data_IF_153284108706
#
_entry.id   IF_153284108706
#
_cell.length_a   1.000
_cell.length_b   1.000
_cell.length_c   1.000
_cell.angle_alpha   90.00
_cell.angle_beta   90.00
_cell.angle_gamma   90.00
#
_symmetry.space_group_name_H-M   'P 1'
#
loop_
_entity.id
_entity.type
_entity.pdbx_description
1 polymer ?
#
# COMPACT_ATOMS: atom_id res chain seq x y z
N UNK A 1 6.92 1.83 11.56
CA UNK A 1 5.48 1.02 12.31
C UNK A 1 4.41 1.27 11.25
N UNK A 2 3.87 1.46 10.30
CA UNK A 2 2.62 1.39 9.54
C UNK A 2 2.51 0.25 8.53
N UNK A 3 3.97 -0.04 8.17
CA UNK A 3 3.76 -1.39 6.89
C UNK A 3 4.04 -2.54 8.30
N UNK A 4 4.33 -2.53 9.19
CA UNK A 4 3.99 -3.90 10.44
C UNK A 4 2.39 -3.98 10.76
N UNK A 5 2.17 -2.69 10.69
CA UNK A 5 0.75 -3.10 10.93
C UNK A 5 -0.45 -3.98 9.98
N UNK A 6 0.04 -3.74 8.80
CA UNK A 6 -0.54 -4.48 7.78
C UNK A 6 -0.06 -6.02 7.52
N UNK A 7 1.54 -6.23 8.00
CA UNK A 7 2.40 -7.98 7.63
C UNK A 7 2.20 -8.41 8.80
N UNK A 8 2.43 -7.81 10.28
CA UNK A 8 2.25 -9.08 11.61
C UNK A 8 0.85 -9.54 12.01
N UNK A 9 -0.25 -9.10 11.77
CA UNK A 9 -1.43 -9.34 11.20
C UNK A 9 -2.12 -10.50 10.53
N UNK A 10 -1.36 -10.19 9.15
CA UNK A 10 -1.31 -11.86 8.09
C UNK A 10 -0.14 -12.63 8.61
N UNK A 11 0.50 -12.56 8.75
CA UNK A 11 2.28 -13.51 9.16
C UNK A 11 1.28 -14.11 10.47
N UNK A 12 0.79 -13.41 11.25
CA UNK A 12 -0.41 -14.55 12.64
C UNK A 12 -1.18 -15.43 12.02
N UNK A 13 -1.66 -14.94 11.09
CA UNK A 13 -3.46 -15.12 10.71
C UNK A 13 -2.28 -16.97 9.55
N UNK A 14 -1.24 -16.72 8.77
CA UNK A 14 -1.14 -17.67 8.44
C UNK A 14 0.04 -18.76 9.52
N UNK A 15 0.49 -18.17 10.61
CA UNK A 15 1.44 -19.18 11.55
C UNK A 15 0.38 -20.03 11.88
N UNK A 16 -0.99 -19.49 12.58
CA UNK A 16 -1.64 -20.31 12.91
C UNK A 16 -2.70 -21.29 11.90
N UNK A 17 -2.11 -21.01 10.41
CA UNK A 17 -2.58 -22.24 9.92
C UNK A 17 -4.07 -22.00 9.34
N UNK A 18 -4.38 -20.61 8.59
CA UNK A 18 -5.20 -19.73 8.26
C UNK A 18 -5.78 -20.00 6.95
N UNK A 19 -6.37 -20.26 5.84
CA UNK A 19 -6.71 -20.49 4.72
C UNK A 19 -6.19 -19.18 3.79
N UNK A 20 -6.47 -19.12 2.77
CA UNK A 20 -5.64 -17.78 2.27
C UNK A 20 -6.77 -16.53 2.35
N UNK A 21 -8.39 -17.35 2.43
CA UNK A 21 -9.41 -16.01 2.31
C UNK A 21 -9.55 -15.38 3.92
N UNK A 22 -8.85 -16.27 5.00
CA UNK A 22 -8.68 -15.45 6.24
C UNK A 22 -7.65 -14.87 6.42
N UNK A 23 -6.63 -15.04 5.62
CA UNK A 23 -5.26 -14.35 5.37
C UNK A 23 -5.54 -13.00 4.73
N UNK A 24 -6.09 -12.98 3.53
CA UNK A 24 -6.96 -11.93 2.73
C UNK A 24 -8.13 -10.61 3.72
N UNK A 25 -8.35 -11.92 4.77
CA UNK A 25 -9.78 -10.87 5.19
C UNK A 25 -8.75 -10.48 6.47
N UNK A 26 -7.92 -10.90 6.65
CA UNK A 26 -6.95 -10.19 8.26
C UNK A 26 -6.67 -8.88 7.59
N UNK A 27 -5.77 -9.34 6.42
CA UNK A 27 -4.95 -8.10 5.81
C UNK A 27 -6.37 -6.93 5.71
N UNK A 28 -6.87 -7.25 5.04
CA UNK A 28 -8.01 -6.04 4.46
C UNK A 28 -8.34 -5.26 5.75
N UNK A 29 -8.40 -6.53 7.13
CA UNK A 29 -9.13 -5.73 8.67
C UNK A 29 -7.78 -4.52 8.77
N UNK A 30 -6.64 -5.14 8.92
CA UNK A 30 -5.61 -4.28 8.97
C UNK A 30 -5.40 -2.87 8.47
N UNK A 31 -5.64 -2.75 7.24
CA UNK A 31 -5.45 -1.90 6.15
C UNK A 31 -6.65 -1.09 6.69
N UNK A 32 -8.24 -1.55 6.89
CA UNK A 32 -8.70 -0.35 7.50
C UNK A 32 -9.19 0.01 8.41
N UNK A 33 -8.55 -0.78 9.59
CA UNK A 33 -7.88 -0.40 10.83
C UNK A 33 -7.07 0.74 11.19
N UNK A 34 -5.85 0.73 9.86
CA UNK A 34 -5.04 1.70 9.64
C UNK A 34 -5.98 3.19 9.12
N UNK A 35 -6.31 3.02 8.24
CA UNK A 35 -6.96 3.98 7.80
C UNK A 35 -8.53 4.93 8.47
N UNK A 36 -8.69 3.94 9.42
CA UNK A 36 -10.21 4.39 10.29
C UNK A 36 -10.23 3.95 12.27
N UNK A 37 -8.56 4.49 12.44
CA UNK A 37 -8.46 3.90 13.80
C UNK A 37 -9.28 4.80 14.73
N UNK A 38 -10.10 3.81 15.31
CA UNK A 38 -11.28 4.13 16.22
C UNK A 38 -10.73 4.69 17.41
N UNK A 39 -9.81 4.64 18.31
CA UNK A 39 -8.65 5.41 18.97
C UNK A 39 -8.34 6.87 18.96
N UNK A 40 -8.24 6.95 17.52
CA UNK A 40 -7.53 8.17 16.89
C UNK A 40 -9.01 9.03 16.23
N UNK A 41 -9.81 9.20 17.16
CA UNK A 41 -10.97 9.89 16.01
C UNK A 41 -11.19 9.27 14.61
N UNK A 42 -10.96 8.51 14.18
CA UNK A 42 -10.97 7.82 12.84
C UNK A 42 -10.00 8.23 11.86
N UNK A 43 -9.53 9.28 12.39
CA UNK A 43 -8.28 10.00 11.40
C UNK A 43 -7.01 9.21 10.93
N UNK A 44 -6.81 8.48 10.14
CA UNK A 44 -6.15 7.55 9.41
C UNK A 44 -4.97 7.96 8.39
N UNK A 45 -3.96 7.45 7.97
CA UNK A 45 -3.34 7.74 6.88
C UNK A 45 -3.96 7.50 5.52
N UNK A 46 -3.06 7.57 4.90
CA UNK A 46 -3.39 6.96 3.43
C UNK A 46 -3.71 5.25 2.93
N UNK A 47 -2.99 4.92 3.55
CA UNK A 47 -2.97 3.36 3.93
C UNK A 47 -1.76 2.31 2.82
N UNK A 48 -0.65 3.34 2.31
CA UNK A 48 0.37 2.80 1.15
C UNK A 48 1.28 1.72 2.27
N UNK A 49 1.68 2.41 2.85
CA UNK A 49 3.06 1.41 3.88
C UNK A 49 2.49 0.12 4.43
N UNK A 50 0.79 0.34 4.90
CA UNK A 50 0.24 -0.41 5.44
C UNK A 50 -0.34 -2.01 4.31
N UNK A 51 -0.39 -1.33 3.13
CA UNK A 51 -1.14 -2.14 1.52
C UNK A 51 0.08 -2.92 2.02
N UNK A 52 1.35 -1.75 1.53
CA UNK A 52 2.84 -2.93 1.34
C UNK A 52 2.84 -4.24 2.28
N UNK A 53 2.78 -3.72 3.63
CA UNK A 53 3.11 -4.66 4.75
C UNK A 53 2.01 -5.45 4.33
N UNK A 54 0.51 -5.88 4.06
CA UNK A 54 -0.46 -7.12 3.62
C UNK A 54 0.61 -7.81 2.83
N UNK A 55 0.59 -6.93 1.73
CA UNK A 55 1.48 -7.93 0.30
C UNK A 55 2.16 -8.62 0.56
N UNK A 56 3.20 -7.96 1.49
CA UNK A 56 4.49 -8.68 1.85
C UNK A 56 3.86 -10.36 2.77
N UNK A 57 3.25 -10.10 4.12
CA UNK A 57 2.46 -10.84 4.47
C UNK A 57 1.63 -11.96 3.47
N UNK A 58 0.88 -11.63 2.68
CA UNK A 58 0.06 -12.66 1.82
C UNK A 58 1.30 -13.11 0.81
N UNK A 59 2.34 -12.58 0.16
CA UNK A 59 3.19 -13.22 -1.47
C UNK A 59 4.31 -12.03 -0.72
N UNK A 60 5.42 -12.54 -0.40
CA UNK A 60 7.02 -12.02 -0.21
C UNK A 60 7.03 -11.08 -1.66
N UNK A 61 6.90 -11.74 -2.78
CA UNK A 61 7.72 -11.31 -3.67
C UNK A 61 6.57 -10.32 -3.88
N UNK A 62 5.59 -10.68 -3.85
CA UNK A 62 4.34 -9.38 -4.99
C UNK A 62 4.62 -8.49 -4.22
N UNK A 63 4.73 -8.21 -2.69
CA UNK A 63 4.84 -7.20 -2.12
C UNK A 63 6.63 -6.60 -2.21
N UNK A 64 7.40 -7.21 -2.49
CA UNK A 64 8.66 -6.65 -2.81
C UNK A 64 9.44 -6.08 -4.60
N UNK A 65 7.99 -7.11 -5.28
CA UNK A 65 7.62 -6.16 -6.57
C UNK A 65 7.25 -5.21 -6.72
N UNK A 66 5.94 -4.72 -5.91
CA UNK A 66 4.61 -3.49 -5.97
C UNK A 66 5.86 -2.65 -5.09
N UNK A 67 6.48 -3.03 -4.03
CA UNK A 67 7.71 -1.91 -3.56
C UNK A 67 8.86 -1.69 -4.69
N UNK A 68 9.01 -2.53 -5.71
CA UNK A 68 10.23 -1.98 -6.37
C UNK A 68 9.34 -1.51 -7.57
N UNK A 69 8.20 -1.00 -8.04
CA UNK A 69 7.85 -0.57 -9.08
C UNK A 69 7.23 1.32 -7.95
N UNK A 70 6.96 1.39 -6.62
CA UNK A 70 7.32 2.16 -5.97
C UNK A 70 8.54 3.27 -5.97
N UNK A 71 9.73 2.61 -5.84
CA UNK A 71 10.60 2.84 -5.83
C UNK A 71 11.13 3.44 -7.26
N UNK A 72 10.69 2.42 -8.04
CA UNK A 72 11.19 2.92 -9.99
C UNK A 72 10.58 4.18 -10.14
N UNK A 73 8.95 4.50 -9.83
CA UNK A 73 8.23 5.49 -9.97
C UNK A 73 9.00 6.78 -9.17
N UNK A 74 9.30 6.58 -7.83
CA UNK A 74 9.89 7.74 -7.01
C UNK A 74 10.82 8.43 -7.41
N UNK A 75 11.68 7.59 -8.21
CA UNK A 75 13.14 8.09 -8.51
C UNK A 75 13.16 8.49 -10.03
N UNK A 76 11.88 8.32 -10.57
CA UNK A 76 11.86 8.49 -12.08
C UNK A 76 11.30 9.72 -12.41
N UNK A 77 10.05 9.67 -11.29
CA UNK A 77 8.73 11.06 -11.19
C UNK A 77 9.41 12.09 -10.37
N UNK A 78 9.79 11.20 -9.22
CA UNK A 78 9.98 12.36 -7.93
C UNK A 78 8.20 12.97 -7.29
N UNK A 79 7.48 12.19 -7.78
CA UNK A 79 6.12 12.19 -6.74
C UNK A 79 5.58 10.77 -6.39
N UNK A 80 5.55 11.33 -4.35
CA UNK A 80 5.12 10.44 -3.54
C UNK A 80 3.85 9.63 -4.21
N UNK A 81 2.44 10.75 -4.24
CA UNK A 81 1.32 10.31 -4.37
C UNK A 81 1.00 9.30 -5.89
N UNK A 82 1.81 9.83 -7.21
CA UNK A 82 1.99 8.99 -8.32
C UNK A 82 2.55 7.85 -8.36
N UNK A 83 3.68 7.59 -7.68
CA UNK A 83 4.49 6.32 -6.89
C UNK A 83 3.42 5.28 -6.86
N UNK A 84 3.02 5.76 -5.44
CA UNK A 84 1.62 4.92 -4.80
C UNK A 84 0.69 4.70 -5.80
N UNK A 85 -0.02 5.53 -6.53
CA UNK A 85 -1.23 5.23 -7.08
C UNK A 85 -0.48 3.89 -8.27
N UNK A 86 0.49 4.87 -8.92
CA UNK A 86 1.43 3.28 -9.70
C UNK A 86 1.00 1.96 -9.36
N UNK A 87 1.90 1.90 -8.19
CA UNK A 87 2.49 0.65 -7.67
C UNK A 87 0.98 0.49 -7.33
N UNK A 88 -0.14 0.80 -6.68
CA UNK A 88 -1.15 -0.08 -6.18
C UNK A 88 -2.38 -0.27 -7.60
N UNK A 89 -2.38 0.53 -8.40
CA UNK A 89 -2.95 -0.22 -9.33
C UNK A 89 -2.53 -1.35 -10.27
N UNK A 90 -0.91 -1.49 -10.63
CA UNK A 90 -0.79 -2.78 -10.79
C UNK A 90 -0.60 -4.01 -9.77
N UNK A 91 -0.22 -3.48 -8.72
CA UNK A 91 -0.67 -4.40 -7.92
C UNK A 91 -1.62 -5.67 -7.49
N UNK A 92 -2.75 -5.64 -8.41
CA UNK A 92 -3.87 -7.41 -8.79
C UNK A 92 -3.28 -7.60 -9.58
N UNK A 93 -2.88 -7.04 -10.61
CA UNK A 93 -2.21 -7.97 -11.35
C UNK A 93 -0.61 -8.42 -11.42
N UNK A 94 -0.11 -8.01 -10.50
CA UNK A 94 1.27 -8.18 -9.69
C UNK A 94 1.03 -9.92 -9.26
N UNK A 95 -0.50 -9.58 -8.12
CA UNK A 95 -0.67 -10.93 -7.76
C UNK A 95 -1.30 -11.94 -8.81
N UNK A 96 -2.26 -11.70 -9.63
CA UNK A 96 -2.34 -12.29 -10.64
C UNK A 96 -1.35 -13.05 -11.08
N UNK A 97 -0.58 -12.70 -12.02
CA UNK A 97 0.97 -13.16 -12.35
C UNK A 97 1.76 -14.22 -11.36
N UNK A 98 2.28 -13.49 -9.95
CA UNK A 98 3.02 -14.23 -9.37
C UNK A 98 2.73 -15.39 -8.46
N UNK A 99 0.95 -14.82 -7.56
CA UNK A 99 0.48 -15.99 -7.09
C UNK A 99 -1.05 -15.89 -7.16
N UNK A 100 -1.29 -16.22 -8.33
CA UNK A 100 -2.67 -16.02 -8.54
C UNK A 100 -4.05 -17.22 -7.68
N UNK A 101 -3.87 -16.46 -6.48
CA UNK A 101 -4.64 -17.19 -5.54
C UNK A 101 -6.04 -16.24 -5.47
N UNK A 102 -7.11 -16.09 -6.08
CA UNK A 102 -8.04 -15.30 -5.97
C UNK A 102 -8.39 -14.36 -4.77
N UNK A 103 -8.19 -15.20 -3.40
CA UNK A 103 -8.79 -14.43 -2.60
C UNK A 103 -7.53 -12.93 -2.48
N UNK A 104 -6.33 -13.14 -2.78
CA UNK A 104 -5.72 -11.89 -2.67
C UNK A 104 -5.65 -11.41 -3.60
N UNK A 105 -6.24 -11.64 -4.70
CA UNK A 105 -6.54 -10.72 -6.25
C UNK A 105 -7.51 -9.58 -5.62
N UNK A 106 -9.02 -10.22 -5.33
CA UNK A 106 -9.87 -9.40 -4.61
C UNK A 106 -9.25 -8.49 -3.95
N UNK A 107 -8.81 -9.24 -2.63
CA UNK A 107 -8.36 -8.05 -1.58
C UNK A 107 -7.47 -6.96 -2.11
N UNK A 108 -6.69 -7.27 -3.00
CA UNK A 108 -5.83 -6.30 -3.67
C UNK A 108 -6.69 -5.18 -4.58
N UNK A 109 -7.63 -5.51 -4.91
CA UNK A 109 -8.89 -5.00 -6.07
C UNK A 109 -9.38 -4.14 -4.73
N UNK A 110 -9.79 -4.39 -3.36
CA UNK A 110 -10.44 -4.01 -2.66
C UNK A 110 -9.72 -2.83 -2.20
N UNK A 111 -8.30 -3.29 -1.92
CA UNK A 111 -7.33 -2.25 -1.02
C UNK A 111 -7.21 -0.82 -2.25
N UNK A 112 -6.63 -1.93 -3.07
CA UNK A 112 -6.51 -0.31 -4.60
C UNK A 112 -7.96 0.51 -4.68
N UNK A 113 -8.82 0.04 -4.92
CA UNK A 113 -10.17 1.22 -4.73
C UNK A 113 -10.26 2.31 -3.53
N UNK A 114 -9.75 1.38 -2.34
CA UNK A 114 -10.30 2.20 -1.27
C UNK A 114 -8.63 3.28 -1.84
N UNK A 115 -7.50 3.03 -1.54
CA UNK A 115 -6.63 3.47 -1.21
C UNK A 115 -6.86 5.20 -2.39
N UNK A 116 -7.06 4.86 -3.63
CA UNK A 116 -7.25 5.55 -4.69
C UNK A 116 -8.62 6.77 -4.08
N UNK A 117 -9.56 6.32 -3.62
CA UNK A 117 -10.20 7.24 -2.71
C UNK A 117 -9.33 8.19 -1.91
N UNK A 118 -8.52 7.41 -0.81
CA UNK A 118 -7.38 8.31 0.26
C UNK A 118 -6.84 9.25 -0.60
N UNK A 119 -6.79 9.13 -2.15
CA UNK A 119 -5.47 9.74 -2.50
C UNK A 119 -6.37 10.73 -3.93
N UNK A 120 -7.56 11.02 -3.56
CA UNK A 120 -8.47 11.89 -4.25
C UNK A 120 -8.12 13.12 -4.30
N UNK A 121 -7.69 14.16 -3.25
CA UNK A 121 -7.15 15.19 -3.08
C UNK A 121 -5.68 15.26 -4.10
N UNK A 122 -4.62 14.56 -3.96
CA UNK A 122 -3.76 13.97 -4.65
C UNK A 122 -3.87 13.96 -6.51
N UNK A 123 -4.64 13.02 -6.38
CA UNK A 123 -5.21 12.75 -8.09
C UNK A 123 -5.49 14.46 -8.76
N UNK A 124 -6.40 14.87 -8.01
CA UNK A 124 -6.77 16.14 -8.15
C UNK A 124 -5.41 17.50 -8.52
N UNK A 125 -4.55 17.16 -7.37
CA UNK A 125 -3.46 18.23 -7.52
C UNK A 125 -2.38 17.32 -8.40
N UNK A 126 -2.54 16.69 -8.73
CA UNK A 126 -1.66 16.01 -10.32
C UNK A 126 -2.16 16.12 -11.03
N UNK A 127 -3.46 16.18 -11.56
CA UNK A 127 -3.92 16.77 -12.74
C UNK A 127 -3.85 17.76 -13.10
N UNK A 128 -3.69 18.81 -12.14
CA UNK A 128 -3.78 20.23 -12.15
C UNK A 128 -2.21 21.39 -11.85
N UNK A 129 -1.24 20.19 -11.87
CA UNK A 129 0.17 20.18 -11.86
C UNK A 129 0.68 20.82 -10.10
N UNK A 130 0.02 20.64 -9.60
CA UNK A 130 0.47 21.33 -8.19
C UNK A 130 0.40 20.16 -7.04
N UNK A 131 1.04 19.06 -7.23
CA UNK A 131 1.45 17.86 -6.82
C UNK A 131 2.88 17.99 -6.13
N UNK A 132 3.37 17.95 -4.67
CA UNK A 132 4.21 18.25 -4.64
C UNK A 132 5.22 17.10 -5.08
N UNK A 133 6.71 17.62 -5.21
CA UNK A 133 8.03 16.61 -5.74
C UNK A 133 8.63 15.95 -4.06
N UNK A 134 9.02 15.10 -4.38
CA UNK A 134 9.96 14.59 -3.62
C UNK A 134 11.64 15.38 -2.96
N UNK A 135 11.99 15.63 -2.30
CA UNK A 135 13.15 16.23 -2.38
C UNK A 135 14.57 15.28 -2.51
N UNK A 136 14.77 14.80 -3.43
CA UNK A 136 16.11 13.59 -3.25
C UNK A 136 17.94 14.63 -2.91
N UNK A 137 18.13 15.23 -2.02
CA UNK A 137 19.47 15.58 -1.79
C UNK A 137 19.25 17.10 -1.39
N UNK A 138 18.41 18.22 -0.56
CA UNK A 138 19.01 19.14 -0.64
C UNK A 138 19.82 18.95 1.05
N UNK A 139 20.91 18.83 1.26
CA UNK A 139 21.68 19.21 2.37
C UNK A 139 21.18 20.38 2.74
N UNK A 140 20.52 20.94 3.77
CA UNK A 140 19.89 22.01 3.77
C UNK A 140 21.53 22.64 4.75
N UNK A 141 22.74 23.57 3.88
CA UNK A 141 23.70 24.09 4.50
C UNK A 141 23.00 25.11 5.63
N UNK A 142 23.87 24.15 6.88
CA UNK A 142 23.79 25.10 8.47
C UNK A 142 24.30 26.04 8.26
N UNK A 143 23.96 27.27 7.86
CA UNK A 143 24.42 28.46 8.12
C UNK A 143 23.76 28.65 10.20
#
# INVERSE_FOLDING_TARGET
>A
GDMLKGLVPVLIARALGAGPEIQAATGLAAFLGHLYPVFFGFQGGKGVATALGVFFGLHWLTGLTVTGIWIAMALLFRISSLSALTAMLLAPLVFWYLQPEMAYVYVTVIITLMLFWRHRSNIRDLLSGKEGRINLGSKKELE
#
